data_IF_758318906998
#
_entry.id   IF_758318906998
#
_cell.length_a   1.000
_cell.length_b   1.000
_cell.length_c   1.000
_cell.angle_alpha   90.00
_cell.angle_beta   90.00
_cell.angle_gamma   90.00
#
_symmetry.space_group_name_H-M   'P 1'
#
loop_
_entity.id
_entity.type
_entity.pdbx_description
1 polymer ?
#
# COMPACT_ATOMS: atom_id res chain seq x y z
N UNK A 1 -21.07 5.90 -5.06
CA UNK A 1 -21.35 4.41 -5.57
C UNK A 1 -19.64 4.34 -6.25
N UNK A 2 -18.88 5.34 -6.41
CA UNK A 2 -17.62 4.99 -7.30
C UNK A 2 -16.41 4.09 -6.04
N UNK A 3 -16.26 4.53 -4.86
CA UNK A 3 -15.23 4.55 -3.61
C UNK A 3 -15.78 2.93 -3.23
N UNK A 4 -17.37 2.48 -3.36
CA UNK A 4 -17.20 1.43 -2.46
C UNK A 4 -16.78 -0.08 -3.43
N UNK A 5 -16.79 0.14 -4.81
CA UNK A 5 -16.19 -0.55 -5.81
C UNK A 5 -14.91 -0.66 -6.21
N UNK A 6 -14.35 0.62 -6.37
CA UNK A 6 -12.54 0.65 -5.38
C UNK A 6 -12.18 -0.18 -4.32
N UNK A 7 -12.88 0.03 -3.32
CA UNK A 7 -12.88 -0.73 -2.31
C UNK A 7 -12.91 -2.45 -1.94
N UNK A 8 -13.59 -2.62 -2.89
CA UNK A 8 -14.14 -3.91 -2.84
C UNK A 8 -13.00 -4.21 -3.84
N UNK A 9 -12.31 -4.04 -5.38
CA UNK A 9 -11.02 -4.29 -5.78
C UNK A 9 -9.83 -4.38 -5.12
N UNK A 10 -9.83 -3.73 -4.01
CA UNK A 10 -8.69 -3.39 -3.13
C UNK A 10 -8.28 -4.73 -2.38
N UNK A 11 -9.77 -5.35 -1.58
CA UNK A 11 -10.28 -5.82 -0.64
C UNK A 11 -9.68 -7.75 -1.73
N UNK A 12 -10.50 -7.39 -2.78
CA UNK A 12 -10.05 -8.57 -3.74
C UNK A 12 -8.75 -8.92 -4.08
N UNK A 13 -7.87 -7.97 -4.39
CA UNK A 13 -6.23 -7.67 -4.31
C UNK A 13 -5.17 -8.21 -3.39
N UNK A 14 -6.22 -7.81 -1.85
CA UNK A 14 -5.13 -7.86 -0.65
C UNK A 14 -5.58 -9.57 -0.55
N UNK A 15 -6.77 -10.21 -0.25
CA UNK A 15 -7.16 -11.29 -0.48
C UNK A 15 -6.00 -12.44 -1.24
N UNK A 16 -6.17 -12.06 -2.45
CA UNK A 16 -4.99 -12.24 -3.49
C UNK A 16 -3.94 -12.47 -3.34
N UNK A 17 -3.22 -11.60 -2.39
CA UNK A 17 -1.68 -11.26 -1.74
C UNK A 17 -1.98 -11.50 -0.77
N UNK A 18 -3.09 -12.31 0.22
CA UNK A 18 -2.54 -13.41 1.10
C UNK A 18 -2.62 -14.45 1.08
N UNK A 19 -3.01 -15.21 0.24
CA UNK A 19 -2.98 -16.23 -0.63
C UNK A 19 -1.97 -17.17 -1.42
N UNK A 20 -1.53 -15.63 -1.91
CA UNK A 20 0.09 -15.83 -1.99
C UNK A 20 1.00 -15.57 -1.13
N UNK A 21 0.77 -15.72 0.36
CA UNK A 21 1.50 -15.36 1.58
C UNK A 21 2.09 -14.03 1.55
N UNK A 22 0.97 -13.33 1.03
CA UNK A 22 1.94 -11.67 1.57
C UNK A 22 1.04 -11.16 2.48
N UNK A 23 1.14 -9.89 2.79
CA UNK A 23 0.67 -9.55 4.11
C UNK A 23 -1.46 -8.90 3.71
N UNK A 24 -1.89 -9.08 4.61
CA UNK A 24 -3.29 -8.30 4.57
C UNK A 24 -3.75 -6.87 4.06
N UNK A 25 -2.94 -6.57 4.62
CA UNK A 25 -2.88 -4.68 4.55
C UNK A 25 -2.12 -4.19 2.90
N UNK A 26 -1.56 -5.18 2.35
CA UNK A 26 -0.72 -4.80 1.06
C UNK A 26 -1.10 -5.46 0.04
N UNK A 27 -1.63 -4.36 -0.86
CA UNK A 27 -1.58 -4.82 -2.61
C UNK A 27 -0.58 -5.66 -3.37
N UNK A 28 -1.11 -6.55 -4.38
CA UNK A 28 0.07 -7.35 -4.86
C UNK A 28 0.88 -5.96 -5.60
N UNK A 29 0.25 -5.35 -6.43
CA UNK A 29 1.40 -4.21 -7.18
C UNK A 29 2.16 -3.44 -6.10
N UNK A 30 1.83 -3.02 -4.77
CA UNK A 30 2.52 -2.75 -3.55
C UNK A 30 3.58 -3.38 -3.54
N UNK A 31 3.33 -4.88 -3.11
CA UNK A 31 4.05 -5.71 -2.94
C UNK A 31 5.67 -5.88 -4.12
N UNK A 32 5.01 -6.11 -5.21
CA UNK A 32 5.57 -5.91 -6.53
C UNK A 32 6.89 -4.88 -6.65
N UNK A 33 6.28 -3.60 -6.12
CA UNK A 33 7.42 -2.78 -5.86
C UNK A 33 8.60 -2.90 -4.58
N UNK A 34 7.99 -2.99 -3.95
CA UNK A 34 8.57 -2.98 -2.17
C UNK A 34 9.66 -4.23 -2.26
N UNK A 35 9.71 -5.34 -3.07
CA UNK A 35 10.27 -7.01 -3.38
C UNK A 35 10.97 -6.52 -4.83
N UNK A 36 10.92 -5.75 -5.48
CA UNK A 36 11.26 -5.32 -6.78
C UNK A 36 13.49 -5.31 -6.88
N UNK A 37 13.83 -5.33 -5.49
CA UNK A 37 15.15 -5.91 -5.59
C UNK A 37 15.49 -7.41 -5.73
N UNK A 38 14.51 -7.85 -5.58
CA UNK A 38 14.08 -9.47 -5.99
C UNK A 38 13.85 -9.89 -7.71
N UNK A 39 14.84 -10.01 -8.78
CA UNK A 39 14.20 -10.71 -9.83
C UNK A 39 12.87 -11.05 -10.05
N UNK A 40 12.60 -12.07 -9.74
CA UNK A 40 10.91 -12.50 -9.92
C UNK A 40 9.77 -10.92 -10.02
N UNK A 41 10.17 -10.67 -8.19
CA UNK A 41 9.54 -9.10 -8.36
C UNK A 41 9.58 -8.04 -9.43
N UNK A 42 10.77 -7.95 -9.72
CA UNK A 42 10.56 -7.03 -10.73
C UNK A 42 10.39 -6.89 -12.18
N UNK A 43 10.41 -8.40 -12.51
CA UNK A 43 9.72 -9.08 -13.85
C UNK A 43 8.36 -8.91 -13.89
N UNK A 44 7.79 -9.45 -12.11
CA UNK A 44 5.98 -8.63 -12.00
C UNK A 44 5.64 -7.49 -12.00
N UNK A 45 6.47 -6.50 -11.33
CA UNK A 45 6.17 -5.17 -11.33
C UNK A 45 6.53 -4.58 -13.03
N UNK A 46 7.41 -4.84 -13.55
CA UNK A 46 7.07 -4.55 -15.01
C UNK A 46 5.82 -4.95 -15.99
N UNK A 47 5.78 -6.09 -15.84
CA UNK A 47 4.22 -6.38 -16.56
C UNK A 47 3.17 -5.78 -15.80
N UNK A 48 2.80 -5.65 -14.48
CA UNK A 48 1.97 -4.79 -14.16
C UNK A 48 1.90 -3.71 -14.39
N UNK A 49 2.94 -2.58 -14.46
CA UNK A 49 3.15 -1.69 -14.70
C UNK A 49 2.47 -1.08 -15.92
N UNK A 50 3.20 -2.71 -17.19
CA UNK A 50 2.71 -2.32 -18.62
C UNK A 50 1.39 -3.00 -18.36
N UNK A 51 0.54 -4.02 -17.65
CA UNK A 51 -1.21 -3.87 -17.81
C UNK A 51 -1.72 -2.74 -17.23
N UNK A 52 -1.31 -2.02 -16.34
CA UNK A 52 -2.19 -0.94 -16.08
C UNK A 52 -2.09 0.29 -16.69
N UNK A 53 -0.91 0.98 -17.36
CA UNK A 53 -0.31 1.71 -18.25
C UNK A 53 -1.73 3.12 -18.55
N UNK A 54 -2.37 1.88 -19.78
CA UNK A 54 -3.69 2.71 -20.42
C UNK A 54 -4.46 3.22 -19.44
N UNK A 55 -4.74 2.66 -18.11
CA UNK A 55 -5.86 3.59 -17.23
C UNK A 55 -5.24 4.27 -16.49
N UNK A 56 -4.17 4.12 -15.92
CA UNK A 56 -3.24 4.71 -14.63
C UNK A 56 -2.01 5.65 -14.60
N UNK A 57 -1.40 5.36 -16.46
CA UNK A 57 0.08 5.74 -16.36
C UNK A 57 0.89 5.00 -16.06
N UNK A 58 2.17 5.64 -15.79
CA UNK A 58 3.50 4.99 -15.60
C UNK A 58 3.35 5.12 -14.03
N UNK A 59 4.20 4.49 -13.61
CA UNK A 59 4.85 3.79 -11.79
C UNK A 59 3.41 3.75 -11.26
N UNK A 60 2.33 2.24 -11.87
CA UNK A 60 1.30 1.87 -10.84
C UNK A 60 1.80 1.56 -9.75
N UNK A 61 2.88 0.38 -9.71
CA UNK A 61 3.34 -0.47 -8.84
C UNK A 61 3.64 0.48 -7.64
N UNK A 62 4.94 1.72 -8.04
CA UNK A 62 5.45 2.61 -7.03
C UNK A 62 3.98 3.53 -6.38
N UNK A 63 3.40 3.86 -7.18
CA UNK A 63 2.01 4.92 -6.29
C UNK A 63 1.38 4.00 -5.64
N UNK A 64 1.41 2.93 -5.94
CA UNK A 64 0.54 1.75 -4.95
C UNK A 64 1.52 1.81 -3.51
N UNK A 65 2.54 0.98 -3.29
CA UNK A 65 3.59 1.21 -2.47
C UNK A 65 3.20 2.68 -1.65
N UNK A 66 3.62 3.99 -2.46
CA UNK A 66 3.00 4.89 -1.37
C UNK A 66 1.78 4.90 -0.95
N UNK A 67 0.99 4.84 -1.64
CA UNK A 67 -0.39 4.65 -1.24
C UNK A 67 -0.35 3.73 -0.13
N UNK A 68 0.05 2.78 -0.08
CA UNK A 68 -0.14 1.37 1.13
C UNK A 68 0.95 2.45 2.46
N UNK A 69 1.64 2.97 2.20
CA UNK A 69 3.10 3.59 3.41
C UNK A 69 2.30 4.49 3.60
N UNK A 70 1.50 5.52 3.29
CA UNK A 70 0.75 6.73 3.09
C UNK A 70 -1.01 6.35 4.27
N UNK A 71 -1.07 4.79 4.68
CA UNK A 71 -2.01 4.31 5.19
C UNK A 71 -3.75 4.71 3.83
N UNK A 72 -3.43 4.89 2.80
CA UNK A 72 -4.95 6.07 1.92
C UNK A 72 -5.84 5.13 1.50
N UNK A 73 -5.12 3.45 2.22
CA UNK A 73 -6.34 2.89 1.93
C UNK A 73 -7.97 3.10 2.63
N UNK A 74 -7.20 3.50 3.67
CA UNK A 74 -7.93 3.28 5.32
C UNK A 74 -9.27 4.80 5.26
N UNK A 75 -10.29 4.58 5.58
CA UNK A 75 -11.18 5.77 5.79
C UNK A 75 -10.79 7.04 6.55
N UNK A 76 -11.04 7.89 5.68
CA UNK A 76 -10.56 9.06 5.55
C UNK A 76 -10.22 9.78 7.26
N UNK A 77 -10.85 9.97 8.26
CA UNK A 77 -11.77 9.57 9.39
C UNK A 77 -10.35 8.84 10.64
N UNK A 78 -10.16 7.68 9.96
CA UNK A 78 -8.92 6.85 10.29
C UNK A 78 -7.28 7.34 10.36
N UNK A 79 -7.15 8.07 8.75
CA UNK A 79 -5.74 8.22 8.44
C UNK A 79 -5.47 10.06 9.62
N UNK A 80 -6.42 10.50 9.67
CA UNK A 80 -6.13 12.11 10.49
C UNK A 80 -5.87 11.26 11.78
N UNK A 81 -6.37 10.60 12.74
CA UNK A 81 -6.49 10.08 13.98
C UNK A 81 -5.51 9.42 14.00
N UNK A 82 -5.13 8.39 13.05
CA UNK A 82 -3.81 7.11 13.23
C UNK A 82 -2.35 8.03 13.42
N UNK A 83 -2.43 9.30 12.52
CA UNK A 83 -1.45 9.96 12.63
C UNK A 83 -1.27 10.60 14.27
N UNK A 84 -2.02 10.94 14.41
CA UNK A 84 -1.91 11.94 15.59
C UNK A 84 -1.69 10.94 16.86
N UNK A 85 -2.35 10.02 16.89
CA UNK A 85 -2.38 8.55 17.88
C UNK A 85 -0.79 7.85 18.31
N UNK A 86 -0.34 7.72 16.86
CA UNK A 86 1.01 6.99 16.70
C UNK A 86 2.07 7.68 16.98
N UNK A 87 1.91 9.39 16.86
CA UNK A 87 3.11 10.02 17.06
C UNK A 87 2.61 9.84 18.83
N UNK A 88 1.79 10.79 19.16
CA UNK A 88 1.63 10.33 21.04
C UNK A 88 2.09 9.12 21.42
N UNK A 89 1.89 8.01 21.09
CA UNK A 89 2.23 6.63 21.30
C UNK A 89 3.84 6.58 21.29
N UNK A 90 4.06 6.83 20.16
CA UNK A 90 5.97 6.94 20.32
C UNK A 90 6.44 7.96 21.07
N UNK A 91 5.62 8.91 21.32
CA UNK A 91 6.00 9.80 22.46
C UNK A 91 6.50 9.09 23.77
N UNK A 92 5.08 8.72 24.45
CA UNK A 92 4.86 8.18 25.17
C UNK A 92 5.53 6.79 25.48
N UNK A 93 5.91 5.82 24.49
CA UNK A 93 6.61 5.07 24.81
C UNK A 93 8.12 4.99 24.48
N UNK A 94 8.94 5.72 23.46
CA UNK A 94 10.19 6.15 22.69
C UNK A 94 10.91 7.28 23.52
N UNK A 95 10.22 8.08 24.13
CA UNK A 95 10.65 9.60 24.75
C UNK A 95 11.13 10.72 23.12
N UNK A 96 11.46 11.49 23.59
CA UNK A 96 11.89 12.40 23.00
C UNK A 96 13.06 11.95 21.49
N UNK A 97 13.58 10.20 21.57
CA UNK A 97 14.03 9.57 20.61
C UNK A 97 13.51 9.45 19.39
N UNK A 98 12.14 10.22 19.03
CA UNK A 98 11.54 10.01 17.75
C UNK A 98 12.07 11.31 17.13
N UNK A 99 12.61 11.10 15.47
CA UNK A 99 13.15 12.09 14.70
C UNK A 99 11.84 11.63 13.71
N UNK A 100 11.15 12.73 13.81
CA UNK A 100 10.97 12.77 12.35
C UNK A 100 11.03 13.41 11.04
#
# INVERSE_FOLDING_TARGET
MKEWVYQVFIALDQLANTLLNGSADETISSRCFRLNHIKAYRVAEIFVNCLFFPFQGWDHCRNAYIKEVLGRQLPYEFYDLAVAMNIQHDKDRLGDRVQI
#
